data_IF_946751904099
#
_entry.id   IF_946751904099
#
_cell.length_a   1.000
_cell.length_b   1.000
_cell.length_c   1.000
_cell.angle_alpha   90.00
_cell.angle_beta   90.00
_cell.angle_gamma   90.00
#
_symmetry.space_group_name_H-M   'P 1'
#
loop_
_entity.id
_entity.type
_entity.pdbx_description
1 polymer ?
#
# COMPACT_ATOMS: atom_id res chain seq x y z
N UNK A 1 22.46 11.83 4.96
CA UNK A 1 21.79 13.09 3.86
C UNK A 1 20.11 12.09 4.13
N UNK A 2 19.11 12.92 4.70
CA UNK A 2 18.02 12.34 4.32
C UNK A 2 17.24 13.23 3.19
N UNK A 3 16.45 13.06 1.97
CA UNK A 3 16.43 13.53 1.21
C UNK A 3 15.10 13.88 1.11
N UNK A 4 13.98 13.27 2.07
CA UNK A 4 13.04 13.47 2.13
C UNK A 4 11.83 12.74 1.25
N UNK A 5 12.27 12.12 0.29
CA UNK A 5 11.53 11.39 -1.23
C UNK A 5 10.96 9.78 0.25
N UNK A 6 9.82 9.80 -0.61
CA UNK A 6 8.83 8.40 -0.67
C UNK A 6 9.45 7.32 -1.33
N UNK A 7 9.83 6.26 -1.39
CA UNK A 7 10.04 5.19 -1.67
C UNK A 7 8.78 4.35 -2.02
N UNK A 8 8.73 3.54 -3.22
CA UNK A 8 7.95 2.94 -3.98
C UNK A 8 8.94 1.53 -3.93
N UNK A 9 8.16 0.52 -3.65
CA UNK A 9 9.20 -0.73 -3.75
C UNK A 9 7.87 -1.63 -5.03
N UNK A 10 8.82 -1.48 -6.30
CA UNK A 10 8.27 -2.39 -7.19
C UNK A 10 8.48 -4.31 -6.90
N UNK A 11 7.03 -4.59 -8.03
CA UNK A 11 7.53 -6.36 -7.86
C UNK A 11 7.19 -6.88 -6.62
N UNK A 12 6.37 -6.41 -5.74
CA UNK A 12 6.21 -6.98 -4.43
C UNK A 12 4.85 -8.46 -4.62
N UNK A 13 5.04 -9.59 -4.41
CA UNK A 13 4.65 -10.62 -4.51
C UNK A 13 4.12 -11.70 -3.24
N UNK A 14 4.78 -11.56 -2.22
CA UNK A 14 4.16 -11.82 -1.07
C UNK A 14 4.95 -11.34 0.20
N UNK A 15 3.65 -12.02 1.36
CA UNK A 15 3.91 -11.17 2.71
C UNK A 15 5.18 -11.06 3.12
N UNK A 16 5.83 -11.92 3.06
CA UNK A 16 7.38 -11.65 3.43
C UNK A 16 7.93 -10.28 3.46
N UNK A 17 8.01 -10.20 1.83
CA UNK A 17 8.54 -8.96 1.16
C UNK A 17 8.43 -7.87 1.87
N UNK A 18 6.62 -7.95 2.17
CA UNK A 18 5.94 -6.66 2.80
C UNK A 18 6.89 -6.52 3.84
N UNK A 19 6.71 -7.60 4.74
CA UNK A 19 7.47 -6.81 6.28
C UNK A 19 8.97 -6.85 5.90
N UNK A 20 9.40 -7.53 5.22
CA UNK A 20 10.70 -6.91 4.97
C UNK A 20 11.24 -5.11 4.49
N UNK A 21 10.28 -5.11 3.86
CA UNK A 21 9.91 -3.61 3.32
C UNK A 21 9.91 -2.43 4.56
N UNK A 22 8.91 -2.91 5.24
CA UNK A 22 8.15 -2.45 6.62
C UNK A 22 9.14 -1.89 7.29
N UNK A 23 9.91 -2.97 7.94
CA UNK A 23 10.91 -3.29 8.69
C UNK A 23 12.56 -1.54 8.56
N UNK A 24 12.09 -1.63 6.88
CA UNK A 24 13.28 -0.63 6.61
C UNK A 24 12.81 0.65 6.01
N UNK A 25 11.46 1.06 6.31
CA UNK A 25 10.78 1.96 6.25
C UNK A 25 10.30 2.78 5.07
N UNK A 26 10.06 1.23 4.18
CA UNK A 26 9.12 1.31 2.84
C UNK A 26 7.80 1.11 3.33
N UNK A 27 7.17 2.41 2.81
CA UNK A 27 5.69 2.23 3.19
C UNK A 27 4.79 2.33 1.86
N UNK A 28 5.57 2.43 0.60
CA UNK A 28 4.85 2.27 -0.76
C UNK A 28 5.26 1.12 -1.37
N UNK A 29 4.21 0.37 -2.00
CA UNK A 29 4.78 -1.21 -2.69
C UNK A 29 3.99 -1.33 -3.75
N UNK A 30 3.61 -1.94 -4.82
CA UNK A 30 3.36 -1.82 -6.13
C UNK A 30 3.90 -3.81 -6.22
N UNK A 31 2.97 -4.31 -6.47
CA UNK A 31 2.82 -5.26 -7.03
C UNK A 31 1.54 -6.77 -6.74
N UNK A 32 1.90 -7.65 -7.19
CA UNK A 32 0.51 -8.98 -7.60
C UNK A 32 0.77 -9.12 -6.51
N UNK A 33 1.44 -8.96 -5.12
CA UNK A 33 0.47 -9.18 -3.28
C UNK A 33 -0.55 -8.63 -3.11
N UNK A 34 -0.66 -7.70 -3.61
CA UNK A 34 -1.72 -6.30 -3.65
C UNK A 34 -2.82 -6.49 -4.16
N UNK A 35 -2.61 -6.43 -6.12
CA UNK A 35 -3.35 -6.17 -7.14
C UNK A 35 -2.69 -7.23 -8.58
N UNK A 36 -3.06 -7.64 -9.27
CA UNK A 36 -2.63 -7.67 -10.54
C UNK A 36 -3.21 -6.34 -11.52
N UNK A 37 -2.19 -6.06 -12.47
CA UNK A 37 -2.25 -5.29 -13.50
C UNK A 37 -4.19 -5.13 -13.85
N UNK A 38 -4.42 -4.42 -14.20
CA UNK A 38 -5.99 -4.11 -14.74
C UNK A 38 -6.41 -3.30 -15.10
N UNK A 39 -7.66 -3.92 -16.24
CA UNK A 39 -8.14 -2.52 -16.94
C UNK A 39 -9.37 -1.77 -16.29
N UNK A 40 -9.08 -0.19 -16.58
CA UNK A 40 -9.31 1.25 -15.82
C UNK A 40 -11.33 0.77 -15.65
N UNK A 41 -11.77 0.12 -16.44
CA UNK A 41 -13.36 -0.05 -15.33
C UNK A 41 -13.11 -0.98 -14.50
N UNK A 42 -12.10 -2.07 -14.73
CA UNK A 42 -11.80 -2.95 -13.47
C UNK A 42 -11.47 -2.38 -12.22
N UNK A 43 -10.40 -1.41 -12.52
CA UNK A 43 -9.72 -0.36 -11.48
C UNK A 43 -11.02 0.52 -10.71
N UNK A 44 -11.77 0.78 -11.47
CA UNK A 44 -12.90 1.86 -10.81
C UNK A 44 -14.23 0.66 -10.08
N UNK A 45 -14.43 -0.54 -10.57
CA UNK A 45 -15.11 -1.78 -9.65
C UNK A 45 -14.64 -2.04 -8.20
N UNK A 46 -12.81 -1.86 -8.63
CA UNK A 46 -12.38 -2.61 -7.45
C UNK A 46 -12.34 -1.68 -6.44
N UNK A 47 -11.90 -0.35 -6.92
CA UNK A 47 -11.90 1.04 -6.08
C UNK A 47 -13.60 1.34 -5.27
N UNK A 48 -14.16 1.06 -6.00
CA UNK A 48 -15.54 1.52 -5.28
C UNK A 48 -15.85 0.13 -4.54
N UNK A 49 -15.35 -0.89 -4.60
CA UNK A 49 -15.38 -1.90 -3.45
C UNK A 49 -14.48 -1.91 -1.98
N UNK A 50 -13.44 -1.24 -2.13
CA UNK A 50 -12.20 -1.10 -1.36
C UNK A 50 -12.67 -0.27 -0.25
N UNK A 51 -13.66 0.70 -0.76
CA UNK A 51 -13.82 1.66 -0.01
C UNK A 51 -14.98 1.59 1.17
N UNK A 52 -14.44 0.28 1.77
CA UNK A 52 -15.39 0.33 3.46
C UNK A 52 -14.58 1.77 3.93
N UNK A 53 -15.01 2.75 4.84
CA UNK A 53 -14.19 3.92 5.57
C UNK A 53 -13.09 3.17 5.99
N UNK A 54 -11.78 3.02 5.88
CA UNK A 54 -10.60 3.18 6.96
C UNK A 54 -11.44 3.89 8.40
N UNK A 55 -11.38 3.41 9.40
CA UNK A 55 -11.93 3.67 10.49
C UNK A 55 -10.50 4.82 11.00
N UNK A 56 -10.62 6.48 11.06
CA UNK A 56 -9.72 6.98 11.37
C UNK A 56 -9.47 6.86 12.80
N UNK A 57 -8.10 6.04 13.64
CA UNK A 57 -7.87 6.03 14.25
C UNK A 57 -7.70 7.15 15.23
N UNK A 58 -8.86 7.11 15.65
CA UNK A 58 -8.50 8.93 16.84
C UNK A 58 -7.22 8.29 17.33
N UNK A 59 -5.98 9.33 17.51
CA UNK A 59 -5.16 8.95 18.49
C UNK A 59 -5.83 10.29 19.48
N UNK A 60 -6.61 9.89 20.58
CA UNK A 60 -6.98 10.14 21.34
C UNK A 60 -5.40 10.74 22.20
N UNK A 61 -4.49 11.07 22.21
CA UNK A 61 -3.30 12.01 23.28
C UNK A 61 -3.96 12.40 24.40
N UNK A 62 -3.81 11.35 25.81
CA UNK A 62 -3.96 11.90 26.96
C UNK A 62 -2.48 11.71 27.37
#
# INVERSE_FOLDING_TARGET
YDMGLEIVAEGVESAVQVAWLLERGVHYAQGWYYAKPMTAATLATWLSKAHAPRQAVSLATT
#
